data_IF_105349995714
#
_entry.id   IF_105349995714
#
_cell.length_a   1.000
_cell.length_b   1.000
_cell.length_c   1.000
_cell.angle_alpha   90.00
_cell.angle_beta   90.00
_cell.angle_gamma   90.00
#
_symmetry.space_group_name_H-M   'P 1'
#
loop_
_entity.id
_entity.type
_entity.pdbx_description
1 polymer ?
#
# COMPACT_ATOMS: atom_id res chain seq x y z
N UNK A 1 41.65 10.72 58.49
CA UNK A 1 41.69 11.54 57.32
C UNK A 1 41.95 11.17 56.29
N UNK A 2 40.59 10.15 55.41
CA UNK A 2 40.14 9.66 53.80
C UNK A 2 39.10 10.09 53.47
N UNK A 3 38.70 11.56 53.01
CA UNK A 3 38.60 11.58 51.80
C UNK A 3 36.90 10.84 51.08
N UNK A 4 35.61 11.12 51.46
CA UNK A 4 34.97 12.02 50.70
C UNK A 4 35.02 12.07 48.74
N UNK A 5 34.69 10.88 48.44
CA UNK A 5 34.95 10.63 46.60
C UNK A 5 34.01 10.10 46.15
N UNK A 6 32.46 10.04 46.96
CA UNK A 6 31.19 8.99 46.01
C UNK A 6 30.04 10.05 45.61
N UNK A 7 29.93 10.81 46.31
CA UNK A 7 28.95 12.16 45.69
C UNK A 7 28.90 13.38 44.70
N UNK A 8 30.06 13.47 44.13
CA UNK A 8 30.22 14.00 42.80
C UNK A 8 29.70 13.90 41.88
N UNK A 9 29.53 11.90 41.67
CA UNK A 9 29.33 11.72 40.11
C UNK A 9 28.07 11.24 39.74
N UNK A 10 27.28 11.42 40.77
CA UNK A 10 25.68 11.58 41.15
C UNK A 10 24.58 12.65 40.42
N UNK A 11 25.49 13.37 40.48
CA UNK A 11 24.87 15.22 40.18
C UNK A 11 24.77 15.78 39.18
N UNK A 12 26.19 14.93 38.22
CA UNK A 12 26.44 15.19 36.76
C UNK A 12 25.39 14.69 35.50
N UNK A 13 24.52 13.26 36.11
CA UNK A 13 23.93 12.60 35.41
C UNK A 13 21.97 13.13 34.71
N UNK A 14 22.21 13.96 36.19
CA UNK A 14 20.22 14.77 36.18
C UNK A 14 20.70 15.64 35.17
N UNK A 15 21.54 16.03 34.95
CA UNK A 15 21.34 17.87 34.52
C UNK A 15 21.38 17.28 32.69
N UNK A 16 21.44 16.12 32.24
CA UNK A 16 21.98 15.87 30.79
C UNK A 16 20.25 15.39 30.32
N UNK A 17 19.27 15.08 31.10
CA UNK A 17 18.08 14.76 30.61
C UNK A 17 16.68 16.00 30.35
N UNK A 18 17.25 17.27 30.43
CA UNK A 18 16.06 18.26 30.11
C UNK A 18 16.73 19.10 29.12
N UNK A 19 17.38 18.22 27.77
CA UNK A 19 17.98 19.46 26.92
C UNK A 19 16.95 18.78 25.55
N UNK A 20 16.18 17.93 25.37
CA UNK A 20 16.09 17.88 24.19
C UNK A 20 14.05 18.41 23.99
N UNK A 21 13.48 19.73 24.40
CA UNK A 21 12.65 19.82 23.78
C UNK A 21 12.95 20.45 22.81
N UNK A 22 13.08 19.48 21.50
CA UNK A 22 12.93 19.85 20.17
C UNK A 22 11.41 20.15 19.84
N UNK A 23 11.72 21.61 19.73
CA UNK A 23 10.42 22.21 19.06
C UNK A 23 11.04 22.12 17.68
N UNK A 24 10.22 20.96 16.91
CA UNK A 24 10.38 20.18 15.80
C UNK A 24 9.78 21.63 15.30
N UNK A 25 10.44 22.74 14.53
CA UNK A 25 9.98 24.06 13.60
C UNK A 25 9.29 22.75 12.67
N UNK A 26 8.30 22.99 12.74
CA UNK A 26 6.93 22.57 11.99
C UNK A 26 7.52 23.57 10.46
N UNK A 27 8.07 23.05 9.09
CA UNK A 27 8.27 23.84 7.99
C UNK A 27 6.85 24.25 8.02
N UNK A 28 6.74 25.41 7.46
CA UNK A 28 5.60 26.26 7.43
C UNK A 28 5.07 25.87 6.03
N UNK A 29 4.02 24.94 5.89
CA UNK A 29 3.40 24.60 4.74
C UNK A 29 2.35 26.13 4.70
N UNK A 30 2.38 26.25 3.39
CA UNK A 30 1.53 27.53 3.24
C UNK A 30 0.69 27.15 1.73
N UNK A 31 -0.31 27.44 1.93
CA UNK A 31 -1.09 27.17 0.59
C UNK A 31 -1.61 28.33 0.27
N UNK A 32 -2.15 28.78 -1.57
CA UNK A 32 -3.35 29.86 -1.28
C UNK A 32 -4.26 29.17 -1.44
N UNK A 33 -5.30 29.60 -0.65
CA UNK A 33 -6.48 29.04 0.17
C UNK A 33 -7.42 28.79 -1.47
N UNK A 34 -7.99 27.84 -1.70
CA UNK A 34 -8.69 27.91 -2.89
C UNK A 34 -9.26 26.25 -2.90
N UNK A 35 -10.10 26.01 -4.05
CA UNK A 35 -10.28 24.12 -4.99
C UNK A 35 -9.54 24.31 -6.11
N UNK A 36 -8.40 23.44 -5.86
CA UNK A 36 -8.08 23.15 -7.48
C UNK A 36 -8.54 21.78 -7.51
N UNK A 37 -8.68 21.44 -9.45
CA UNK A 37 -8.92 20.39 -9.84
C UNK A 37 -7.50 19.95 -10.75
N UNK A 38 -6.73 18.33 -10.77
CA UNK A 38 -5.72 17.70 -11.19
C UNK A 38 -6.49 16.39 -12.04
N UNK A 39 -5.86 16.34 -13.11
CA UNK A 39 -5.93 14.81 -13.42
C UNK A 39 -4.68 13.92 -13.65
N UNK A 40 -4.77 12.78 -13.68
CA UNK A 40 -3.52 11.83 -13.77
C UNK A 40 -4.21 10.40 -14.42
N UNK A 41 -2.71 9.97 -15.18
CA UNK A 41 -3.23 8.71 -15.54
C UNK A 41 -3.23 7.22 -14.58
N UNK A 42 -4.60 6.94 -14.60
CA UNK A 42 -4.81 5.42 -14.08
C UNK A 42 -4.67 4.44 -14.82
N UNK A 43 -5.00 3.39 -14.36
CA UNK A 43 -5.14 2.05 -15.25
C UNK A 43 -5.74 1.63 -16.06
N UNK A 44 -7.01 2.69 -16.44
CA UNK A 44 -8.16 2.48 -17.09
C UNK A 44 -8.74 3.47 -17.75
N UNK A 45 -7.74 4.97 -17.42
CA UNK A 45 -8.04 5.94 -17.93
C UNK A 45 -7.55 7.46 -16.98
N UNK A 46 -7.69 8.58 -17.40
CA UNK A 46 -7.67 9.34 -16.45
C UNK A 46 -8.42 9.44 -15.35
N UNK A 47 -8.07 9.88 -14.00
CA UNK A 47 -8.66 9.76 -12.49
C UNK A 47 -8.37 11.40 -12.14
N UNK A 48 -9.18 12.14 -11.78
CA UNK A 48 -9.79 13.61 -11.73
C UNK A 48 -10.02 13.73 -9.91
N UNK A 49 -8.88 14.79 -9.52
CA UNK A 49 -9.92 14.84 -7.77
C UNK A 49 -9.80 16.31 -8.14
N UNK A 50 -10.51 16.80 -7.30
CA UNK A 50 -10.86 18.24 -6.56
C UNK A 50 -9.94 18.24 -5.64
N UNK A 51 -9.50 19.58 -4.86
CA UNK A 51 -8.48 19.43 -3.53
C UNK A 51 -9.11 20.97 -2.61
N UNK A 52 -9.63 20.80 -1.54
CA UNK A 52 -9.73 22.26 -1.06
C UNK A 52 -8.78 22.37 0.03
N UNK A 53 -7.84 23.71 -0.78
CA UNK A 53 -6.78 24.32 0.50
C UNK A 53 -7.53 25.39 1.56
N UNK A 54 -7.19 25.75 2.97
CA UNK A 54 -6.69 26.78 3.76
C UNK A 54 -5.44 27.43 3.09
N UNK A 55 -5.13 28.41 4.14
CA UNK A 55 -4.20 29.06 4.10
C UNK A 55 -2.74 28.51 4.51
N UNK A 56 -3.34 27.15 5.38
CA UNK A 56 -2.62 26.10 6.30
C UNK A 56 -2.59 24.70 6.27
N UNK A 57 -3.69 23.89 5.57
CA UNK A 57 -4.38 23.09 5.22
C UNK A 57 -5.07 22.57 3.96
N UNK A 58 -4.99 21.28 4.37
CA UNK A 58 -5.68 20.53 2.99
C UNK A 58 -6.91 19.98 3.98
N UNK A 59 -7.83 20.69 3.34
CA UNK A 59 -9.63 20.62 4.01
C UNK A 59 -10.19 19.22 3.62
N UNK A 60 -10.39 18.80 2.24
CA UNK A 60 -10.80 18.04 1.38
C UNK A 60 -9.60 17.52 0.23
N UNK A 61 -9.79 15.94 -0.45
CA UNK A 61 -9.73 15.18 -1.30
C UNK A 61 -11.09 14.65 -1.80
N UNK A 62 -11.65 15.15 -2.92
CA UNK A 62 -12.82 14.28 -3.61
C UNK A 62 -11.96 13.58 -5.05
N UNK A 63 -12.01 12.49 -5.57
CA UNK A 63 -12.19 11.49 -6.88
C UNK A 63 -13.67 12.51 -7.22
N UNK A 64 -13.36 13.00 -8.53
CA UNK A 64 -14.58 13.41 -9.08
C UNK A 64 -14.87 12.38 -10.40
N UNK A 65 -14.04 12.05 -10.72
CA UNK A 65 -13.75 11.33 -12.10
C UNK A 65 -13.13 9.71 -12.03
N UNK A 66 -13.11 8.91 -13.16
CA UNK A 66 -12.21 8.18 -13.23
C UNK A 66 -13.14 6.98 -14.47
N UNK A 67 -11.90 6.00 -14.59
CA UNK A 67 -12.55 4.88 -15.56
C UNK A 67 -12.07 3.21 -15.09
N UNK A 68 -11.72 3.40 -13.95
CA UNK A 68 -11.27 2.23 -12.77
C UNK A 68 -12.01 1.08 -13.06
N UNK A 69 -12.01 0.28 -12.77
CA UNK A 69 -12.48 -0.97 -12.72
C UNK A 69 -13.34 -1.29 -11.40
N UNK A 70 -14.40 -1.52 -11.59
CA UNK A 70 -15.92 -1.34 -10.27
C UNK A 70 -14.73 -2.55 -9.47
N UNK A 71 -14.81 -3.18 -8.11
CA UNK A 71 -14.02 -3.49 -6.92
C UNK A 71 -12.83 -3.54 -6.78
N UNK A 72 -12.28 -2.66 -7.63
CA UNK A 72 -10.52 -2.34 -7.36
C UNK A 72 -10.40 -1.45 -6.87
N UNK A 73 -11.33 0.22 -7.36
CA UNK A 73 -11.40 1.41 -7.05
C UNK A 73 -11.63 1.78 -6.36
N UNK A 74 -13.00 1.64 -5.06
CA UNK A 74 -13.46 1.84 -4.13
C UNK A 74 -12.32 2.62 -2.67
N UNK A 75 -11.48 1.27 -2.77
CA UNK A 75 -10.55 0.82 -1.36
C UNK A 75 -10.25 2.43 -2.01
N UNK A 76 -9.31 2.25 -2.95
CA UNK A 76 -8.74 3.85 -3.14
C UNK A 76 -8.64 4.93 -2.84
N UNK A 77 -10.14 4.95 -3.20
CA UNK A 77 -10.72 6.39 -3.46
C UNK A 77 -11.60 6.65 -2.13
N UNK A 78 -11.38 5.87 -1.08
CA UNK A 78 -12.38 5.76 0.30
C UNK A 78 -11.09 6.25 0.97
N UNK A 79 -9.85 5.39 1.23
CA UNK A 79 -8.79 5.33 2.85
C UNK A 79 -7.85 6.41 1.60
N UNK A 80 -7.37 6.61 0.71
CA UNK A 80 -5.96 7.31 -0.21
C UNK A 80 -6.12 8.88 0.72
N UNK A 81 -7.43 9.56 -0.33
CA UNK A 81 -8.26 11.21 0.20
C UNK A 81 -8.11 11.44 1.51
N UNK A 82 -8.58 10.29 2.29
CA UNK A 82 -9.20 10.74 3.40
C UNK A 82 -7.61 10.82 4.64
N UNK A 83 -6.57 9.58 4.27
CA UNK A 83 -5.46 9.47 5.09
C UNK A 83 -4.53 10.96 4.82
N UNK A 84 -4.75 10.96 3.74
CA UNK A 84 -4.09 12.57 3.14
C UNK A 84 -4.67 14.21 3.91
N UNK A 85 -6.13 13.60 4.01
CA UNK A 85 -6.37 14.94 5.19
C UNK A 85 -6.15 15.06 6.76
N UNK A 86 -6.47 13.30 6.89
CA UNK A 86 -5.86 12.91 8.67
C UNK A 86 -4.55 13.08 8.75
N UNK A 87 -3.77 13.22 7.45
CA UNK A 87 -1.81 13.26 8.29
C UNK A 87 -1.24 14.35 7.77
N UNK A 88 -2.38 14.85 7.08
CA UNK A 88 -1.88 16.33 6.51
C UNK A 88 -0.47 16.20 5.46
N UNK A 89 -0.46 14.76 4.89
CA UNK A 89 0.95 13.95 3.98
C UNK A 89 0.33 13.23 2.67
N UNK A 90 1.48 13.37 1.85
CA UNK A 90 1.00 12.42 0.62
C UNK A 90 2.15 11.14 0.81
N UNK A 91 3.04 11.10 1.91
CA UNK A 91 3.25 9.90 1.97
C UNK A 91 2.46 8.64 2.77
N UNK A 92 1.49 8.28 1.80
CA UNK A 92 0.23 7.51 1.97
C UNK A 92 0.69 6.06 1.39
N UNK A 93 0.71 5.04 2.53
CA UNK A 93 0.79 3.97 1.52
C UNK A 93 -0.53 3.65 0.24
N UNK A 94 0.12 3.21 -0.87
CA UNK A 94 -0.59 2.53 -1.60
C UNK A 94 -1.78 1.49 -1.78
N UNK A 95 -3.10 1.39 -1.91
CA UNK A 95 -3.49 0.01 -1.71
C UNK A 95 -2.89 -0.94 -2.31
N UNK A 96 -2.86 -2.27 -2.14
CA UNK A 96 -2.35 -3.53 -2.50
C UNK A 96 -3.55 -3.68 -3.53
N UNK A 97 -2.87 -4.34 -4.97
CA UNK A 97 -3.76 -4.31 -6.33
C UNK A 97 -4.26 -3.38 -6.92
N UNK A 98 -4.12 -1.80 -6.50
CA UNK A 98 -4.62 -0.87 -6.92
C UNK A 98 -3.75 0.08 -6.86
N UNK A 99 -2.24 -0.76 -7.32
CA UNK A 99 -1.25 0.42 -7.34
C UNK A 99 -1.09 1.64 -8.03
N UNK A 100 -1.62 1.68 -9.85
CA UNK A 100 -1.60 2.48 -10.65
C UNK A 100 -2.79 3.54 -10.17
N UNK A 101 -3.66 3.04 -9.60
CA UNK A 101 -5.19 3.82 -9.09
C UNK A 101 -4.59 5.09 -8.35
N UNK A 102 -3.98 4.09 -6.97
CA UNK A 102 -2.93 5.08 -5.97
C UNK A 102 -2.05 5.88 -5.96
N UNK A 103 -1.33 5.60 -7.15
CA UNK A 103 -0.19 6.66 -7.48
C UNK A 103 -1.09 7.42 -8.54
N UNK A 104 -2.01 7.41 -9.29
CA UNK A 104 -2.72 8.10 -9.82
C UNK A 104 -3.48 9.42 -8.98
N UNK A 105 -3.77 9.27 -8.16
CA UNK A 105 -4.84 9.80 -6.78
C UNK A 105 -3.77 10.70 -6.46
N UNK A 106 -2.27 10.13 -6.05
CA UNK A 106 -1.12 10.56 -5.21
C UNK A 106 -0.49 11.80 -6.09
N UNK A 107 -0.63 11.52 -7.73
CA UNK A 107 0.09 12.77 -8.38
C UNK A 107 -1.20 13.47 -8.45
N UNK A 108 -2.53 13.78 -8.72
CA UNK A 108 -3.21 14.73 -9.02
C UNK A 108 -3.20 15.28 -7.62
N UNK A 109 -3.57 14.89 -6.75
CA UNK A 109 -3.30 15.77 -5.61
C UNK A 109 -1.70 16.82 -4.99
N UNK A 110 -0.61 15.64 -5.39
CA UNK A 110 0.94 16.44 -5.58
C UNK A 110 0.70 17.89 -7.06
N UNK A 111 -0.21 17.50 -8.16
CA UNK A 111 -0.64 18.59 -9.04
C UNK A 111 -1.24 19.96 -8.23
N UNK A 112 -2.28 19.43 -7.38
CA UNK A 112 -3.28 20.36 -6.86
C UNK A 112 -2.62 21.24 -5.63
N UNK A 113 -1.50 20.54 -4.93
CA UNK A 113 -0.89 21.04 -4.21
C UNK A 113 0.35 21.93 -4.70
N UNK A 114 0.95 22.17 -6.02
CA UNK A 114 1.74 22.61 -6.73
C UNK A 114 0.95 23.80 -7.40
N UNK A 115 0.12 23.83 -7.87
CA UNK A 115 -1.12 24.72 -8.25
C UNK A 115 -1.17 25.94 -6.87
N UNK A 116 -1.74 25.44 -5.84
CA UNK A 116 -1.76 25.76 -4.16
C UNK A 116 -0.76 26.40 -4.31
N UNK A 117 0.28 26.40 -4.82
CA UNK A 117 1.86 27.41 -4.16
C UNK A 117 2.79 26.28 -3.16
N UNK A 118 1.69 25.50 -2.74
CA UNK A 118 2.51 24.27 -1.80
C UNK A 118 3.50 23.70 -2.33
N UNK A 119 4.61 23.02 -0.76
CA UNK A 119 5.53 22.36 -0.98
C UNK A 119 5.56 21.07 -1.23
N UNK A 120 5.55 20.44 -2.23
CA UNK A 120 5.04 18.69 -2.14
C UNK A 120 6.64 18.00 -1.55
N UNK A 121 7.37 17.97 -1.39
CA UNK A 121 8.56 17.42 -0.64
C UNK A 121 8.63 17.45 1.08
N UNK A 122 7.84 18.57 1.65
CA UNK A 122 7.64 18.81 2.84
C UNK A 122 6.20 18.03 3.30
N UNK A 123 5.33 17.85 2.23
CA UNK A 123 4.18 16.11 2.29
C UNK A 123 4.59 15.20 2.12
N UNK A 124 5.94 14.94 1.21
CA UNK A 124 6.28 13.59 1.29
C UNK A 124 7.23 13.18 2.02
N UNK A 125 7.69 14.31 3.07
CA UNK A 125 9.26 13.55 4.05
C UNK A 125 8.35 13.65 5.03
N UNK A 126 7.23 14.06 5.86
CA UNK A 126 5.99 13.97 6.43
C UNK A 126 6.31 12.63 7.17
N UNK A 127 6.59 12.11 8.44
CA UNK A 127 6.40 10.62 8.81
C UNK A 127 5.22 10.48 8.97
N UNK A 128 4.89 9.45 8.09
CA UNK A 128 3.94 8.34 7.69
C UNK A 128 3.64 8.18 9.74
N UNK A 129 2.13 8.51 9.69
CA UNK A 129 1.82 8.38 11.33
C UNK A 129 1.17 6.80 11.13
N UNK A 130 1.63 5.40 11.25
CA UNK A 130 1.40 4.24 11.24
C UNK A 130 1.34 4.45 12.57
N UNK A 131 -0.27 3.91 13.41
CA UNK A 131 -0.85 3.60 14.92
C UNK A 131 0.35 2.87 14.81
N UNK A 132 0.71 2.01 16.42
CA UNK A 132 1.29 1.07 17.52
C UNK A 132 0.61 -0.17 16.75
N UNK A 133 1.72 -0.90 16.06
CA UNK A 133 1.50 -2.19 15.37
C UNK A 133 1.33 -3.38 16.24
N UNK A 134 0.27 -3.70 16.23
CA UNK A 134 -0.12 -4.84 17.42
C UNK A 134 0.77 -5.85 16.70
N UNK A 135 2.10 -6.35 17.53
CA UNK A 135 2.96 -7.58 17.29
C UNK A 135 2.39 -8.72 17.90
N UNK A 136 1.91 -9.85 17.15
CA UNK A 136 1.48 -11.26 17.34
C UNK A 136 2.50 -11.99 16.95
N UNK A 137 2.72 -12.95 17.98
CA UNK A 137 3.73 -14.26 17.55
C UNK A 137 2.75 -15.64 17.18
N UNK A 138 3.06 -15.98 16.27
CA UNK A 138 2.41 -17.11 15.91
C UNK A 138 2.63 -18.58 15.22
N UNK A 139 2.10 -19.47 15.58
CA UNK A 139 3.58 -20.93 15.09
C UNK A 139 2.38 -21.67 14.02
N UNK A 140 3.01 -22.11 12.77
CA UNK A 140 2.25 -22.53 11.99
C UNK A 140 3.27 -23.99 11.33
N UNK A 141 3.21 -24.77 10.68
CA UNK A 141 3.81 -25.83 9.96
C UNK A 141 4.29 -25.63 8.75
N UNK A 142 3.12 -24.66 8.15
CA UNK A 142 3.24 -23.78 6.53
C UNK A 142 3.60 -23.15 6.70
N UNK A 143 3.62 -22.01 6.24
CA UNK A 143 3.51 -20.37 5.65
C UNK A 143 3.49 -20.17 4.21
N UNK A 144 2.44 -19.54 3.88
CA UNK A 144 2.21 -19.68 2.15
C UNK A 144 1.82 -18.63 2.01
N UNK A 145 3.03 -17.72 1.46
CA UNK A 145 2.69 -16.10 0.72
C UNK A 145 2.00 -15.59 -0.43
N UNK A 146 1.06 -15.19 -0.54
CA UNK A 146 0.43 -14.93 -2.14
C UNK A 146 -0.62 -16.15 -2.03
N UNK A 147 -1.85 -15.86 -2.32
CA UNK A 147 -3.22 -15.99 -2.26
C UNK A 147 -3.58 -16.48 -4.13
N UNK A 148 -2.79 -15.95 -4.72
CA UNK A 148 -2.85 -16.95 -6.31
C UNK A 148 -3.01 -18.19 -6.29
N UNK A 149 -3.14 -18.94 -8.11
CA UNK A 149 -3.51 -20.13 -8.20
C UNK A 149 -2.35 -20.76 -6.96
N UNK A 150 -1.35 -20.76 -7.27
CA UNK A 150 -0.26 -21.84 -6.97
C UNK A 150 -0.07 -21.66 -5.60
N UNK A 151 -0.11 -20.37 -4.52
CA UNK A 151 -0.03 -20.44 -3.65
C UNK A 151 -1.30 -20.96 -2.47
N UNK A 152 -2.72 -21.08 -3.03
CA UNK A 152 -3.93 -21.62 -3.12
C UNK A 152 -3.77 -23.10 -3.20
N UNK A 153 -3.28 -23.46 -4.31
CA UNK A 153 -3.08 -25.11 -4.56
C UNK A 153 -2.30 -25.58 -3.51
N UNK A 154 -1.00 -25.01 -3.09
CA UNK A 154 0.10 -25.03 -2.45
C UNK A 154 -0.27 -25.38 -0.76
N UNK A 155 -1.41 -24.10 -0.12
CA UNK A 155 -1.82 -24.27 1.03
C UNK A 155 -3.16 -25.63 0.97
N UNK A 156 -3.96 -25.80 -0.12
CA UNK A 156 -4.50 -26.87 -0.08
C UNK A 156 -3.76 -27.74 -0.05
N UNK A 157 -2.92 -28.49 -1.05
CA UNK A 157 -2.05 -29.73 -0.50
C UNK A 157 -1.46 -30.02 0.83
N UNK A 158 -0.82 -28.87 1.48
CA UNK A 158 -0.56 -29.16 2.49
C UNK A 158 -1.84 -28.99 3.97
N UNK A 159 -2.58 -28.59 3.59
CA UNK A 159 -4.08 -28.99 4.20
C UNK A 159 -4.65 -29.84 4.28
N UNK A 160 -4.38 -30.73 3.25
CA UNK A 160 -4.74 -31.74 3.06
C UNK A 160 -3.80 -33.51 3.62
N UNK A 161 -2.72 -32.66 4.17
CA UNK A 161 -1.62 -33.71 4.85
C UNK A 161 -1.94 -33.47 6.18
N UNK A 162 -3.04 -32.61 6.71
CA UNK A 162 -2.84 -31.98 8.26
C UNK A 162 -1.73 -31.08 8.69
N UNK A 163 -1.21 -30.28 8.04
CA UNK A 163 -0.54 -29.36 8.02
C UNK A 163 -1.31 -28.34 8.95
N UNK A 164 -0.46 -27.47 9.95
CA UNK A 164 -1.09 -25.78 9.92
C UNK A 164 -0.84 -25.09 9.16
N UNK A 165 -1.76 -24.71 8.15
CA UNK A 165 -1.32 -23.57 7.57
C UNK A 165 -2.07 -22.08 7.39
N UNK A 166 -0.85 -21.51 7.34
CA UNK A 166 -1.17 -19.75 7.38
C UNK A 166 -0.98 -19.32 5.91
N UNK A 167 -1.90 -19.13 5.00
CA UNK A 167 -1.79 -18.32 3.61
C UNK A 167 -2.29 -16.78 3.86
N UNK A 168 -1.30 -16.19 3.45
CA UNK A 168 -1.43 -14.88 3.24
C UNK A 168 -1.11 -13.95 2.31
N UNK A 169 -2.25 -12.92 1.96
CA UNK A 169 -2.56 -12.41 0.90
C UNK A 169 -2.71 -10.79 0.83
N UNK A 170 -1.20 -9.86 0.40
CA UNK A 170 -1.35 -8.80 0.40
C UNK A 170 -2.85 -7.84 0.11
N UNK A 171 -3.53 -8.26 -0.88
CA UNK A 171 -4.76 -8.01 -1.47
C UNK A 171 -5.96 -7.70 -0.37
N UNK A 172 -6.81 -6.83 -0.33
CA UNK A 172 -8.47 -7.07 0.13
C UNK A 172 -9.07 -8.46 -0.36
N UNK A 173 -8.90 -9.36 -1.34
CA UNK A 173 -9.25 -10.98 -1.15
C UNK A 173 -8.02 -11.41 -2.20
N UNK A 174 -8.53 -12.58 -2.38
CA UNK A 174 -7.46 -13.56 -2.76
C UNK A 174 -7.51 -13.51 -4.53
N UNK A 175 -6.40 -12.79 -4.90
CA UNK A 175 -6.24 -12.57 -5.99
C UNK A 175 -4.66 -13.09 -6.41
N UNK A 176 -4.76 -12.59 -8.08
CA UNK A 176 -3.00 -12.72 -8.75
C UNK A 176 -3.17 -12.99 -10.08
N UNK A 177 -2.36 -12.92 -10.69
CA UNK A 177 -2.42 -12.47 -11.76
C UNK A 177 -3.46 -14.17 -12.66
N UNK A 178 -2.95 -14.87 -12.11
CA UNK A 178 -3.87 -16.19 -12.89
C UNK A 178 -5.22 -15.41 -12.40
N UNK A 179 -6.17 -14.73 -12.18
CA UNK A 179 -7.45 -14.05 -11.76
C UNK A 179 -7.42 -13.45 -13.31
N UNK A 180 -6.73 -13.26 -14.29
CA UNK A 180 -6.45 -12.71 -15.50
C UNK A 180 -6.17 -13.45 -16.70
N UNK A 181 -6.15 -14.59 -16.18
CA UNK A 181 -5.50 -16.12 -17.14
C UNK A 181 -6.80 -16.38 -18.17
N UNK A 182 -6.97 -16.25 -19.19
CA UNK A 182 -8.18 -16.28 -20.21
C UNK A 182 -8.16 -18.10 -20.30
N UNK A 183 -7.84 -19.08 -19.93
CA UNK A 183 -7.53 -20.34 -20.03
C UNK A 183 -6.66 -21.54 -18.71
N UNK A 184 -6.38 -22.22 -18.30
CA UNK A 184 -5.78 -23.49 -18.56
C UNK A 184 -5.83 -24.48 -19.31
N UNK A 185 -3.65 -24.44 -20.03
CA UNK A 185 -3.44 -25.26 -20.40
C UNK A 185 -3.18 -26.68 -19.96
N UNK A 186 -3.94 -27.91 -20.74
CA UNK A 186 -3.69 -28.99 -20.20
C UNK A 186 -3.63 -29.81 -21.59
N UNK A 187 -2.09 -30.64 -21.40
CA UNK A 187 -2.23 -31.84 -22.51
C UNK A 187 -3.05 -33.15 -21.74
N UNK A 188 -3.46 -34.05 -22.75
CA UNK A 188 -4.05 -35.33 -22.60
C UNK A 188 -5.63 -35.01 -21.77
N UNK A 189 -5.94 -33.75 -21.84
CA UNK A 189 -7.29 -33.45 -21.09
C UNK A 189 -8.46 -34.22 -21.74
N UNK A 190 -9.34 -34.75 -20.39
CA UNK A 190 -10.64 -35.33 -20.71
C UNK A 190 -11.35 -34.30 -21.88
N UNK A 191 -11.84 -33.17 -21.60
CA UNK A 191 -12.39 -32.20 -22.03
C UNK A 191 -11.93 -31.82 -23.33
N UNK A 192 -10.32 -32.11 -24.18
CA UNK A 192 -10.16 -32.17 -25.31
C UNK A 192 -10.35 -33.21 -26.12
N UNK A 193 -10.48 -34.83 -25.58
CA UNK A 193 -10.73 -35.76 -25.54
C UNK A 193 -12.10 -36.28 -25.82
N UNK A 194 -12.66 -35.35 -25.33
CA UNK A 194 -14.46 -35.48 -25.42
C UNK A 194 -14.84 -34.48 -26.48
N UNK A 195 -13.94 -33.29 -26.85
CA UNK A 195 -14.15 -32.64 -27.90
C UNK A 195 -13.73 -33.06 -29.46
N UNK A 196 -13.07 -33.91 -29.41
CA UNK A 196 -12.11 -35.04 -30.49
C UNK A 196 -10.87 -34.30 -30.94
N UNK A 197 -10.35 -33.28 -29.87
CA UNK A 197 -9.23 -33.00 -30.27
C UNK A 197 -8.09 -33.58 -29.40
N UNK A 198 -7.11 -33.51 -30.26
CA UNK A 198 -5.77 -34.37 -28.91
C UNK A 198 -4.55 -33.13 -29.38
N UNK A 199 -4.38 -32.90 -28.32
CA UNK A 199 -3.14 -32.03 -27.84
C UNK A 199 -2.28 -33.26 -26.81
N UNK A 200 -1.24 -33.88 -27.22
CA UNK A 200 -0.23 -34.69 -26.71
C UNK A 200 0.92 -33.83 -25.34
N UNK A 201 1.55 -34.35 -24.98
CA UNK A 201 2.81 -34.07 -24.09
C UNK A 201 4.14 -33.66 -24.98
N UNK A 202 3.93 -34.20 -25.84
CA UNK A 202 5.45 -34.56 -26.36
C UNK A 202 5.37 -32.63 -27.27
N UNK A 203 3.89 -32.75 -28.12
CA UNK A 203 3.94 -31.83 -28.80
C UNK A 203 3.89 -30.15 -28.08
N UNK A 204 3.32 -30.68 -26.35
CA UNK A 204 3.40 -29.35 -25.85
C UNK A 204 4.67 -29.24 -25.34
N UNK A 205 5.30 -29.99 -25.08
CA UNK A 205 7.08 -29.64 -24.88
C UNK A 205 7.56 -29.32 -26.02
N UNK A 206 7.82 -29.45 -27.07
CA UNK A 206 8.32 -29.17 -28.17
C UNK A 206 7.77 -27.26 -28.33
N UNK A 207 6.57 -27.22 -28.39
CA UNK A 207 6.18 -25.52 -28.74
C UNK A 207 6.38 -24.77 -27.48
N UNK A 208 6.34 -25.06 -26.37
CA UNK A 208 6.86 -24.12 -24.94
C UNK A 208 8.21 -24.06 -24.80
N UNK A 209 9.17 -24.50 -25.34
CA UNK A 209 10.91 -23.82 -25.46
C UNK A 209 10.76 -22.54 -26.71
#
# INVERSE_FOLDING_TARGET
>A
MKVKKSCFLILLCIAAVLGFAGCQEASEQSYKAGTYTAEASGKNGPIEVEVVFSESEIESVEVISHKETEGIFEEPVEKIPKNIVEQQSLAVDSIAGATYTSDAILKAVEDCVVQAEGNVEVLKEAEEQKGEAKTEQLEYDIIVVGAGAAGTSAALKASEENDRVLLLEKTAYPMGAATLAGGMFAAESNLQKEAGETVDKEWLYEKSI
#
